data_IF_342434991760
#
_entry.id   IF_342434991760
#
_cell.length_a   1.000
_cell.length_b   1.000
_cell.length_c   1.000
_cell.angle_alpha   90.00
_cell.angle_beta   90.00
_cell.angle_gamma   90.00
#
_symmetry.space_group_name_H-M   'P 1'
#
loop_
_entity.id
_entity.type
_entity.pdbx_description
1 polymer ?
#
# COMPACT_ATOMS: atom_id res chain seq x y z
N UNK A 1 51.92 16.22 19.73
CA UNK A 1 52.14 14.59 20.27
C UNK A 1 50.81 14.18 18.99
N UNK A 2 51.80 13.78 18.03
CA UNK A 2 50.95 13.21 16.84
C UNK A 2 50.10 12.07 16.95
N UNK A 3 48.75 12.39 16.15
CA UNK A 3 47.79 11.20 16.60
C UNK A 3 47.87 10.11 16.42
N UNK A 4 47.21 8.94 17.01
CA UNK A 4 47.35 7.13 16.47
C UNK A 4 47.24 6.90 15.62
N UNK A 5 46.93 7.76 14.58
CA UNK A 5 46.61 7.90 13.28
C UNK A 5 47.85 8.20 12.19
N UNK A 6 48.19 9.50 12.80
CA UNK A 6 49.31 9.97 11.87
C UNK A 6 50.43 9.10 11.81
N UNK A 7 50.74 8.71 12.84
CA UNK A 7 51.59 7.18 13.32
C UNK A 7 51.49 6.18 12.92
N UNK A 8 50.23 5.62 12.79
CA UNK A 8 50.27 4.70 11.71
C UNK A 8 50.20 4.37 10.02
N UNK A 9 49.98 5.75 9.71
CA UNK A 9 49.97 6.22 8.22
C UNK A 9 51.93 5.93 8.35
N UNK A 10 52.60 6.67 8.72
CA UNK A 10 53.80 6.33 8.75
C UNK A 10 54.79 5.41 8.58
N UNK A 11 54.42 4.46 9.41
CA UNK A 11 54.76 2.86 9.92
C UNK A 11 54.58 2.17 8.68
N UNK A 12 53.38 2.07 8.41
CA UNK A 12 52.89 1.31 7.21
C UNK A 12 52.50 1.97 5.89
N UNK A 13 53.38 2.24 5.05
CA UNK A 13 52.30 2.84 3.85
C UNK A 13 51.80 1.96 2.60
N UNK A 14 51.97 0.62 2.89
CA UNK A 14 50.95 -0.42 2.71
C UNK A 14 49.55 -0.30 2.59
N UNK A 15 49.62 0.03 4.58
CA UNK A 15 48.07 -0.17 4.67
C UNK A 15 47.18 1.54 3.53
N UNK A 16 47.98 2.13 3.75
CA UNK A 16 47.56 3.64 2.65
C UNK A 16 46.60 3.05 1.07
N UNK A 17 48.25 2.30 0.73
CA UNK A 17 47.56 1.98 -0.48
C UNK A 17 46.68 1.32 -0.47
N UNK A 18 46.64 0.01 -0.08
CA UNK A 18 45.61 -1.22 0.35
C UNK A 18 43.79 -0.18 0.27
N UNK A 19 43.91 0.57 1.22
CA UNK A 19 42.64 1.25 1.91
C UNK A 19 42.15 1.80 0.23
N UNK A 20 43.47 2.71 -0.45
CA UNK A 20 43.16 3.53 -1.56
C UNK A 20 42.32 2.65 -2.56
N UNK A 21 42.92 1.66 -3.07
CA UNK A 21 42.86 0.53 -3.19
C UNK A 21 41.62 -0.15 -3.32
N UNK A 22 41.02 -0.38 -1.86
CA UNK A 22 39.96 -0.86 -1.74
C UNK A 22 38.75 -0.16 -1.71
N UNK A 23 38.84 1.68 -1.53
CA UNK A 23 38.11 2.33 -1.76
C UNK A 23 37.84 2.63 -3.36
N UNK A 24 39.01 2.78 -4.61
CA UNK A 24 38.56 2.75 -5.76
C UNK A 24 37.96 1.28 -6.00
N UNK A 25 38.18 -0.04 -5.46
CA UNK A 25 37.24 -0.89 -5.88
C UNK A 25 35.86 -0.84 -5.88
N UNK A 26 35.36 -0.24 -4.28
CA UNK A 26 34.17 0.23 -3.90
C UNK A 26 33.53 1.12 -4.75
N UNK A 27 33.85 2.32 -5.11
CA UNK A 27 33.18 3.05 -6.01
C UNK A 27 33.19 2.77 -7.18
N UNK A 28 34.29 1.81 -8.05
CA UNK A 28 33.70 1.15 -9.01
C UNK A 28 32.83 0.09 -9.07
N UNK A 29 32.31 -0.46 -8.12
CA UNK A 29 31.44 -1.42 -7.40
C UNK A 29 30.35 -0.43 -7.94
N UNK A 30 29.97 0.79 -7.07
CA UNK A 30 28.61 1.22 -7.13
C UNK A 30 28.37 1.59 -8.06
N UNK A 31 29.51 2.41 -8.90
CA UNK A 31 29.45 3.31 -10.27
C UNK A 31 28.59 2.03 -11.20
N UNK A 32 28.94 0.50 -11.65
CA UNK A 32 29.16 -0.20 -12.11
C UNK A 32 27.88 -1.45 -11.91
N UNK A 33 27.36 -1.13 -10.27
CA UNK A 33 26.15 -1.92 -10.10
C UNK A 33 25.44 -0.30 -9.13
N UNK A 34 24.44 0.10 -10.08
CA UNK A 34 23.73 1.13 -9.43
C UNK A 34 22.55 0.57 -8.41
N UNK A 35 22.68 0.77 -7.04
CA UNK A 35 21.62 0.33 -6.34
C UNK A 35 20.32 0.89 -7.10
N UNK A 36 19.98 0.14 -7.52
CA UNK A 36 18.64 0.72 -8.60
C UNK A 36 17.02 1.07 -6.82
N UNK A 37 17.47 2.24 -7.27
CA UNK A 37 15.99 2.57 -5.47
C UNK A 37 14.98 1.52 -5.54
N UNK A 38 14.75 1.41 -4.34
CA UNK A 38 13.34 0.65 -4.34
C UNK A 38 12.25 0.90 -5.13
N UNK A 39 11.88 0.49 -6.09
CA UNK A 39 10.97 1.59 -6.82
C UNK A 39 9.49 1.38 -5.73
N UNK A 40 9.10 2.07 -5.24
CA UNK A 40 7.64 2.52 -4.81
C UNK A 40 7.16 1.44 -5.27
N UNK A 41 6.55 0.20 -4.83
CA UNK A 41 5.79 -0.65 -5.80
C UNK A 41 4.04 0.46 -5.37
N UNK A 42 3.57 0.90 -6.80
CA UNK A 42 2.19 1.27 -6.80
C UNK A 42 1.19 0.04 -7.22
N UNK A 43 0.37 0.05 -6.40
CA UNK A 43 -1.20 -0.87 -6.40
C UNK A 43 -1.99 -0.53 -7.07
N UNK A 44 -2.36 0.15 -7.98
CA UNK A 44 -3.95 0.54 -8.50
C UNK A 44 -4.79 -0.42 -8.37
N UNK A 45 -5.56 0.66 -7.51
CA UNK A 45 -7.13 -0.03 -6.79
C UNK A 45 -8.25 0.42 -7.63
N UNK A 46 -9.20 -0.54 -7.96
CA UNK A 46 -10.94 0.24 -8.46
C UNK A 46 -11.46 0.29 -7.19
N UNK A 47 -12.26 1.35 -7.37
CA UNK A 47 -13.56 1.32 -6.19
C UNK A 47 -14.61 0.65 -7.00
N UNK A 48 -15.09 -0.37 -6.70
CA UNK A 48 -16.54 -0.54 -6.80
C UNK A 48 -17.73 -0.35 -6.36
N UNK A 49 -18.66 0.73 -6.02
CA UNK A 49 -20.07 1.21 -5.20
C UNK A 49 -21.20 0.73 -5.74
N UNK A 50 -21.53 -0.38 -5.34
CA UNK A 50 -22.86 -0.68 -5.05
C UNK A 50 -23.97 -0.36 -4.61
N UNK A 51 -25.15 0.37 -4.89
CA UNK A 51 -25.95 0.95 -4.20
C UNK A 51 -27.66 0.43 -4.69
N UNK A 52 -28.27 0.95 -3.43
CA UNK A 52 -29.80 0.84 -3.81
C UNK A 52 -30.72 1.59 -3.38
N UNK A 53 -29.98 2.59 -2.06
CA UNK A 53 -30.52 4.06 -2.15
C UNK A 53 -29.43 5.18 -2.33
N UNK A 54 -29.82 6.39 -2.48
CA UNK A 54 -29.07 7.34 -2.29
C UNK A 54 -28.53 7.53 -1.91
N UNK A 55 -28.18 7.58 -0.31
CA UNK A 55 -27.53 7.55 1.16
C UNK A 55 -26.29 6.48 0.60
N UNK A 56 -26.33 5.20 -0.27
CA UNK A 56 -25.32 4.36 0.01
C UNK A 56 -24.73 4.68 -1.25
N UNK A 57 -24.81 5.60 -2.31
CA UNK A 57 -23.97 6.26 -3.12
C UNK A 57 -22.90 7.51 -2.28
N UNK A 58 -21.56 6.78 -1.82
CA UNK A 58 -20.61 7.53 -1.17
C UNK A 58 -20.22 8.20 -2.27
N UNK A 59 -19.68 9.68 -1.71
CA UNK A 59 -19.18 10.63 -2.15
C UNK A 59 -17.75 10.42 -2.56
N UNK A 60 -16.75 10.63 -3.77
CA UNK A 60 -15.45 10.26 -4.11
C UNK A 60 -14.65 10.91 -2.68
N UNK A 61 -14.92 12.19 -2.51
CA UNK A 61 -14.36 12.24 -1.38
C UNK A 61 -13.86 11.73 -0.53
N UNK A 62 -14.99 10.63 0.40
CA UNK A 62 -15.38 9.55 1.27
C UNK A 62 -14.67 8.44 0.78
N UNK A 63 -14.14 7.84 -0.49
CA UNK A 63 -13.54 7.32 -1.00
C UNK A 63 -12.17 7.49 -0.95
N UNK A 64 -11.98 8.72 -1.46
CA UNK A 64 -10.54 9.22 -1.35
C UNK A 64 -9.81 9.06 0.52
N UNK A 65 -11.01 9.92 1.04
CA UNK A 65 -10.42 9.86 2.13
C UNK A 65 -10.06 8.13 3.12
N UNK A 66 -10.73 7.62 2.98
CA UNK A 66 -10.39 6.26 3.07
C UNK A 66 -9.03 5.35 2.37
N UNK A 67 -8.55 5.73 1.03
CA UNK A 67 -7.69 5.40 0.77
C UNK A 67 -6.53 6.52 1.13
N UNK A 68 -6.74 6.98 1.33
CA UNK A 68 -5.85 7.91 2.33
C UNK A 68 -5.52 7.39 3.73
N UNK A 69 -6.02 7.18 4.89
CA UNK A 69 -6.56 6.31 5.77
C UNK A 69 -5.39 4.38 5.56
N UNK A 70 -6.05 4.22 4.26
CA UNK A 70 -5.32 2.80 3.56
C UNK A 70 -3.91 3.26 3.85
N UNK A 71 -3.26 4.00 3.16
CA UNK A 71 -2.46 4.39 2.73
C UNK A 71 -1.22 5.23 3.71
N UNK A 72 -2.11 5.53 4.95
CA UNK A 72 -0.99 5.28 6.17
C UNK A 72 -1.03 4.38 7.00
N UNK A 73 -2.15 3.72 6.94
CA UNK A 73 -1.82 2.35 7.53
C UNK A 73 -0.97 1.02 7.67
N UNK A 74 -0.73 1.59 5.91
CA UNK A 74 0.09 0.31 5.31
C UNK A 74 1.32 1.16 4.79
N UNK A 75 1.57 2.11 5.19
CA UNK A 75 3.07 2.91 4.96
C UNK A 75 3.56 2.94 6.44
N UNK A 76 3.27 2.22 7.37
CA UNK A 76 4.20 1.90 8.47
C UNK A 76 4.29 4.01 9.42
N UNK A 77 3.68 4.99 8.10
CA UNK A 77 4.14 6.25 8.76
C UNK A 77 3.14 6.77 10.17
N UNK A 78 2.22 5.68 10.97
CA UNK A 78 2.11 5.29 12.11
C UNK A 78 3.24 5.59 13.23
N UNK A 79 3.28 7.11 14.29
CA UNK A 79 4.03 6.95 14.66
C UNK A 79 4.05 6.22 16.43
N UNK A 80 3.39 4.77 16.07
CA UNK A 80 3.54 3.84 17.17
C UNK A 80 4.43 2.64 16.74
N UNK A 81 5.58 2.44 15.94
CA UNK A 81 6.62 2.18 15.99
C UNK A 81 7.01 2.03 17.20
N UNK A 82 7.16 2.88 17.95
CA UNK A 82 7.46 3.10 19.11
C UNK A 82 7.57 2.24 20.43
N UNK A 83 6.13 1.82 20.11
CA UNK A 83 5.06 0.82 21.13
C UNK A 83 5.23 -0.67 20.99
N UNK A 84 5.89 -0.45 19.91
CA UNK A 84 6.22 -2.25 19.58
C UNK A 84 7.09 -3.19 20.91
N UNK A 85 6.62 -4.31 21.13
CA UNK A 85 7.55 -5.16 21.78
C UNK A 85 8.84 -5.38 21.07
N UNK A 86 9.96 -5.82 21.74
CA UNK A 86 11.20 -5.56 20.55
C UNK A 86 10.89 -7.13 19.97
N UNK A 87 10.43 -8.42 20.21
CA UNK A 87 10.40 -9.16 19.45
C UNK A 87 9.92 -9.21 18.56
N UNK A 88 8.91 -8.17 17.88
CA UNK A 88 8.42 -7.83 16.47
C UNK A 88 8.67 -6.91 15.46
N UNK A 89 9.72 -6.33 16.24
CA UNK A 89 10.73 -5.32 15.56
C UNK A 89 11.28 -5.77 14.60
N UNK A 90 12.20 -6.97 14.45
CA UNK A 90 12.42 -7.61 13.41
C UNK A 90 11.19 -8.04 11.75
N UNK A 91 9.95 -7.81 12.28
CA UNK A 91 9.08 -8.26 11.11
C UNK A 91 8.65 -6.85 10.47
N UNK A 92 8.89 -5.82 11.10
CA UNK A 92 8.17 -4.56 10.63
C UNK A 92 9.09 -3.89 9.44
N UNK A 93 8.61 -4.65 8.17
CA UNK A 93 9.70 -4.27 6.91
C UNK A 93 8.35 -3.01 6.78
N UNK A 94 9.39 -2.28 5.94
CA UNK A 94 8.70 -1.13 5.44
C UNK A 94 8.63 -1.63 3.41
N UNK A 95 7.55 -1.99 3.59
CA UNK A 95 6.91 -2.67 2.28
C UNK A 95 7.23 -1.74 0.87
N UNK A 96 7.25 -0.62 1.21
CA UNK A 96 7.27 0.87 0.22
C UNK A 96 5.89 0.04 -0.73
N UNK A 97 4.82 -0.74 -0.34
CA UNK A 97 3.69 -0.23 -1.11
C UNK A 97 2.80 0.99 -0.93
N UNK A 98 2.26 1.89 -2.14
CA UNK A 98 1.80 2.55 -2.05
C UNK A 98 0.22 2.22 -3.38
N UNK A 99 -0.76 2.74 -2.78
CA UNK A 99 -2.32 2.52 -2.69
C UNK A 99 -2.70 3.91 -3.48
N UNK A 100 -2.87 3.58 -4.97
CA UNK A 100 -3.81 4.67 -5.88
C UNK A 100 -4.87 4.34 -7.13
N UNK A 101 -5.85 5.45 -6.91
CA UNK A 101 -7.14 4.49 -7.65
C UNK A 101 -6.33 4.82 -8.84
N UNK A 102 -7.03 3.65 -9.76
CA UNK A 102 -6.86 3.64 -11.19
C UNK A 102 -7.23 4.59 -11.96
N UNK A 103 -6.04 5.17 -12.57
CA UNK A 103 -6.43 6.16 -13.95
C UNK A 103 -7.03 6.01 -15.38
N UNK A 104 -6.81 4.61 -15.62
CA UNK A 104 -7.09 3.86 -16.70
C UNK A 104 -7.63 2.61 -16.68
N UNK A 105 -8.61 2.35 -17.27
CA UNK A 105 -9.07 1.06 -17.17
C UNK A 105 -8.81 0.00 -18.14
N UNK A 106 -9.66 -1.23 -17.88
CA UNK A 106 -8.96 -2.51 -18.36
C UNK A 106 -8.89 -1.98 -20.28
N UNK A 107 -9.33 -1.13 -20.44
CA UNK A 107 -9.47 -1.29 -22.17
C UNK A 107 -8.70 0.22 -22.63
N UNK A 108 -8.09 0.46 -21.45
CA UNK A 108 -6.82 1.45 -21.67
C UNK A 108 -7.41 3.02 -21.79
N UNK A 109 -8.40 4.01 -21.29
CA UNK A 109 -9.29 4.82 -21.36
C UNK A 109 -8.79 5.24 -20.09
N UNK A 110 -9.32 6.93 -20.23
CA UNK A 110 -9.43 7.69 -18.34
C UNK A 110 -10.31 6.83 -18.07
N UNK A 111 -9.77 6.73 -16.54
CA UNK A 111 -10.78 6.76 -15.77
C UNK A 111 -10.34 7.18 -14.26
N UNK A 112 -11.49 6.96 -13.35
CA UNK A 112 -11.27 8.02 -12.13
C UNK A 112 -10.97 6.40 -10.83
N UNK A 113 -10.72 5.32 -11.31
CA UNK A 113 -10.64 4.10 -10.93
C UNK A 113 -12.03 3.69 -9.68
N UNK A 114 -13.22 4.56 -9.89
CA UNK A 114 -14.25 4.66 -9.48
C UNK A 114 -15.56 3.89 -10.29
N UNK A 115 -16.30 2.83 -9.91
CA UNK A 115 -17.06 2.42 -10.80
C UNK A 115 -18.78 2.75 -9.88
N UNK A 116 -20.15 2.92 -10.34
CA UNK A 116 -21.34 3.56 -9.55
C UNK A 116 -22.05 2.56 -10.41
N UNK A 117 -23.06 1.40 -9.36
CA UNK A 117 -23.56 0.59 -10.18
C UNK A 117 -24.88 0.69 -9.36
N UNK A 118 -26.21 1.07 -9.81
CA UNK A 118 -27.13 0.41 -9.16
C UNK A 118 -27.84 -0.47 -8.92
N UNK A 119 -28.34 -1.15 -8.12
CA UNK A 119 -28.98 -2.21 -7.89
C UNK A 119 -30.09 -2.23 -7.38
N UNK A 120 -30.86 -3.53 -7.65
CA UNK A 120 -32.48 -3.33 -7.10
C UNK A 120 -32.64 -4.34 -5.98
N UNK A 121 -31.11 -4.68 -5.45
CA UNK A 121 -30.89 -5.52 -4.35
C UNK A 121 -30.54 -4.94 -2.97
N UNK A 122 -31.60 -4.77 -2.47
CA UNK A 122 -31.12 -4.28 -0.76
C UNK A 122 -30.59 -5.13 -0.40
N UNK A 123 -29.44 -4.08 0.67
CA UNK A 123 -28.11 -5.31 1.52
C UNK A 123 -27.20 -5.94 0.98
N UNK A 124 -26.84 -5.98 -0.56
CA UNK A 124 -26.46 -6.85 -1.53
C UNK A 124 -25.14 -7.15 -0.84
N UNK A 125 -24.22 -6.46 0.03
CA UNK A 125 -22.87 -6.54 0.66
C UNK A 125 -22.83 -7.45 1.21
N UNK A 126 -24.12 -7.98 1.81
CA UNK A 126 -24.13 -9.07 2.79
C UNK A 126 -24.18 -10.68 2.14
N UNK A 127 -24.01 -10.73 0.40
CA UNK A 127 -23.36 -11.95 -0.16
C UNK A 127 -22.57 -11.40 -1.25
N UNK A 128 -21.60 -12.06 -1.00
CA UNK A 128 -19.98 -11.97 -2.14
C UNK A 128 -20.07 -12.64 -2.69
N UNK A 129 -20.94 -13.75 -3.09
CA UNK A 129 -21.09 -13.62 -4.56
C UNK A 129 -22.51 -13.57 -5.43
N UNK A 130 -23.24 -12.46 -5.03
CA UNK A 130 -23.97 -11.65 -5.88
C UNK A 130 -23.13 -10.18 -6.25
N UNK A 131 -22.44 -9.46 -4.92
CA UNK A 131 -22.00 -8.25 -5.71
C UNK A 131 -20.69 -8.59 -6.19
N UNK A 132 -20.13 -9.34 -6.24
CA UNK A 132 -18.86 -9.37 -7.33
C UNK A 132 -19.58 -9.79 -8.81
N UNK A 133 -20.35 -9.87 -9.15
CA UNK A 133 -21.13 -10.46 -10.64
C UNK A 133 -21.88 -9.04 -10.99
N UNK A 134 -21.70 -9.02 -11.77
CA UNK A 134 -22.83 -7.92 -13.09
C UNK A 134 -24.26 -8.68 -13.15
N UNK A 135 -23.82 -9.76 -13.57
CA UNK A 135 -25.47 -10.63 -13.76
C UNK A 135 -26.10 -10.34 -12.91
N UNK A 136 -25.66 -10.22 -11.90
CA UNK A 136 -26.13 -10.70 -10.64
C UNK A 136 -26.61 -9.31 -9.76
N UNK A 137 -26.37 -8.66 -10.46
CA UNK A 137 -26.74 -7.05 -9.92
C UNK A 137 -25.76 -6.70 -8.71
N UNK A 138 -24.39 -7.27 -9.50
CA UNK A 138 -23.48 -6.51 -8.40
C UNK A 138 -22.61 -5.82 -9.39
N UNK A 139 -20.77 -6.16 -9.15
CA UNK A 139 -20.60 -5.36 -10.46
C UNK A 139 -19.03 -6.27 -10.27
N UNK A 140 -18.63 -6.30 -11.82
CA UNK A 140 -17.65 -7.30 -12.38
C UNK A 140 -16.45 -7.02 -11.53
N UNK A 141 -15.51 -7.82 -11.42
CA UNK A 141 -13.87 -7.38 -11.45
C UNK A 141 -13.58 -6.70 -12.22
N UNK A 142 -12.58 -5.94 -12.34
CA UNK A 142 -11.97 -5.57 -13.42
C UNK A 142 -10.10 -6.66 -12.86
N UNK A 143 -9.78 -6.94 -13.88
CA UNK A 143 -8.56 -8.22 -14.24
C UNK A 143 -7.64 -7.80 -12.95
N UNK A 144 -8.12 -9.52 -12.04
CA UNK A 144 -7.38 -9.31 -10.75
C UNK A 144 -5.80 -9.25 -10.49
N UNK A 145 -5.47 -9.50 -12.15
CA UNK A 145 -3.75 -9.11 -11.58
C UNK A 145 -3.02 -8.13 -12.22
N UNK A 146 -3.90 -7.16 -12.55
CA UNK A 146 -3.40 -6.18 -12.82
C UNK A 146 -3.94 -4.75 -12.14
N UNK A 147 -5.65 -5.14 -11.29
CA UNK A 147 -6.14 -4.23 -10.49
C UNK A 147 -6.12 -4.70 -9.22
N UNK A 148 -6.36 -3.91 -7.90
CA UNK A 148 -6.90 -4.36 -7.01
C UNK A 148 -8.42 -4.13 -6.75
N UNK A 149 -9.21 -4.87 -7.01
CA UNK A 149 -10.60 -4.46 -6.81
C UNK A 149 -11.46 -4.05 -5.05
N UNK A 150 -12.14 -3.55 -4.75
CA UNK A 150 -12.68 -3.07 -3.70
C UNK A 150 -14.15 -2.91 -3.91
N UNK A 151 -15.18 -3.74 -3.36
CA UNK A 151 -16.67 -3.49 -2.98
C UNK A 151 -17.08 -3.34 -1.75
N UNK A 152 -17.87 -1.67 -2.19
CA UNK A 152 -18.51 -0.92 -1.15
C UNK A 152 -19.75 -1.15 -1.55
N UNK A 153 -20.99 -1.76 -0.88
CA UNK A 153 -21.96 -2.06 -0.69
C UNK A 153 -23.01 -2.07 0.88
N UNK A 154 -24.15 -1.33 1.12
CA UNK A 154 -24.71 -1.24 2.06
C UNK A 154 -24.59 -2.97 2.59
N UNK A 155 -24.06 -3.22 3.69
CA UNK A 155 -24.44 -4.49 4.71
C UNK A 155 -25.83 -4.11 5.84
N UNK A 156 -26.38 -5.31 5.97
CA UNK A 156 -26.90 -5.07 7.16
C UNK A 156 -26.70 -5.86 8.61
N UNK A 157 -26.06 -4.59 9.20
CA UNK A 157 -25.50 -4.44 10.07
C UNK A 157 -26.40 -5.08 11.40
N UNK A 158 -25.73 -6.50 11.27
CA UNK A 158 -26.12 -7.48 12.88
C UNK A 158 -26.25 -7.10 13.99
N UNK A 159 -26.61 -6.20 14.53
CA UNK A 159 -26.88 -5.25 15.95
C UNK A 159 -25.49 -6.14 16.62
N UNK A 160 -24.92 -5.52 16.94
CA UNK A 160 -24.13 -5.47 18.14
C UNK A 160 -25.08 -4.99 19.24
N UNK A 161 -25.02 -6.39 20.28
CA UNK A 161 -25.55 -6.72 21.44
C UNK A 161 -26.63 -5.35 21.71
N UNK A 162 -27.94 -4.98 21.77
CA UNK A 162 -28.30 -4.61 22.95
C UNK A 162 -28.00 -5.74 24.47
N UNK A 163 -27.67 -4.87 25.03
CA UNK A 163 -28.18 -5.47 26.50
C UNK A 163 -29.44 -5.09 27.39
N UNK A 164 -30.70 -5.87 26.84
CA UNK A 164 -31.67 -5.56 27.63
C UNK A 164 -31.87 -6.19 29.00
N UNK A 165 -31.11 -4.54 29.78
CA UNK A 165 -31.37 -4.84 31.39
C UNK A 165 -33.12 -4.65 31.06
N UNK A 166 -33.71 -5.57 31.04
CA UNK A 166 -35.10 -5.74 32.60
C UNK A 166 -35.02 -4.76 34.10
#
# INVERSE_FOLDING_TARGET
>A
METWLQVEELIRPEILKQRAIAQQKIKQWIASNPVLPRSQMTIPIVVHVVWHEMEEDISDAQIHSQIEILNQDFRALNREINDLPNEFAALVADIDIQFCLATTDEQGNPSSGITRTFTPIRNIGNNPNLIKFGDRGGADAWDTRKYLNIWVAKRQRWLFGGCNAS
#
